data_IF_315002205530
#
_entry.id   IF_315002205530
#
_cell.length_a   1.000
_cell.length_b   1.000
_cell.length_c   1.000
_cell.angle_alpha   90.00
_cell.angle_beta   90.00
_cell.angle_gamma   90.00
#
_symmetry.space_group_name_H-M   'P 1'
#
loop_
_entity.id
_entity.type
_entity.pdbx_description
1 polymer ?
#
# COMPACT_ATOMS: atom_id res chain seq x y z
N UNK A 1 3.04 -3.42 -3.61
CA UNK A 1 2.97 -5.17 -3.13
C UNK A 1 1.49 -5.65 -4.06
N UNK A 2 0.67 -4.54 -4.18
CA UNK A 2 -0.31 -5.42 -5.83
C UNK A 2 0.03 -4.11 -6.85
N UNK A 3 0.07 -2.95 -6.95
CA UNK A 3 0.82 -2.16 -7.96
C UNK A 3 1.96 -2.64 -8.93
N UNK A 4 2.61 -3.17 -7.79
CA UNK A 4 4.40 -3.47 -8.79
C UNK A 4 4.80 -4.98 -8.20
N UNK A 5 3.82 -5.27 -7.51
CA UNK A 5 4.54 -6.77 -6.70
C UNK A 5 4.95 -6.17 -5.55
N UNK A 6 5.55 -5.50 -5.35
CA UNK A 6 6.97 -4.67 -4.40
C UNK A 6 8.27 -4.94 -5.25
N UNK A 7 8.39 -4.77 -6.79
CA UNK A 7 9.39 -4.46 -7.65
C UNK A 7 9.60 -3.04 -7.33
N UNK A 8 10.82 -2.37 -6.69
CA UNK A 8 10.92 -0.65 -6.57
C UNK A 8 11.76 -0.92 -7.94
N UNK A 9 11.73 -1.48 -8.85
CA UNK A 9 12.61 -1.13 -10.60
C UNK A 9 10.91 -1.76 -11.55
N UNK A 10 9.87 -1.31 -11.01
CA UNK A 10 8.67 -1.75 -11.80
C UNK A 10 8.49 -0.64 -12.72
N UNK A 11 8.67 -1.33 -14.12
CA UNK A 11 8.74 -0.26 -15.11
C UNK A 11 7.85 1.01 -15.18
N UNK A 12 7.81 2.13 -15.12
CA UNK A 12 6.83 3.09 -15.51
C UNK A 12 5.74 2.67 -16.10
N UNK A 13 4.57 2.96 -15.83
CA UNK A 13 3.67 2.41 -17.08
C UNK A 13 2.85 4.15 -17.58
N UNK A 14 2.97 4.00 -18.71
CA UNK A 14 2.20 5.04 -19.65
C UNK A 14 1.26 4.89 -20.26
N UNK A 15 -0.03 4.94 -20.03
CA UNK A 15 -1.21 4.88 -21.31
C UNK A 15 -2.26 6.20 -21.62
N UNK A 16 -1.39 7.15 -21.25
CA UNK A 16 -1.99 8.62 -21.58
C UNK A 16 -1.92 9.72 -20.10
N UNK A 17 -1.65 8.54 -18.96
CA UNK A 17 -1.26 8.76 -17.54
C UNK A 17 -0.40 8.11 -17.30
N UNK A 18 0.83 9.08 -16.93
CA UNK A 18 2.25 7.85 -15.73
C UNK A 18 2.11 7.70 -14.38
N UNK A 19 2.36 6.55 -14.61
CA UNK A 19 2.28 5.86 -13.38
C UNK A 19 3.63 5.33 -12.99
N UNK A 20 4.68 5.76 -12.37
CA UNK A 20 5.92 5.74 -12.14
C UNK A 20 5.94 4.60 -10.72
N UNK A 21 6.71 4.16 -10.70
CA UNK A 21 7.58 3.63 -9.14
C UNK A 21 6.78 2.45 -8.07
N UNK A 22 7.01 2.41 -7.43
CA UNK A 22 6.58 1.07 -6.32
C UNK A 22 5.23 1.21 -6.10
N UNK A 23 4.86 2.32 -5.97
CA UNK A 23 2.86 2.38 -6.12
C UNK A 23 2.41 2.61 -7.06
N UNK A 24 2.82 2.80 -7.76
CA UNK A 24 2.64 2.85 -9.38
C UNK A 24 1.08 4.60 -9.30
N UNK A 25 2.08 5.45 -8.65
CA UNK A 25 1.19 6.65 -8.41
C UNK A 25 0.68 8.11 -9.27
N UNK A 26 -0.40 8.27 -9.59
CA UNK A 26 -0.60 9.21 -10.69
C UNK A 26 0.09 10.47 -10.40
N UNK A 27 0.96 10.41 -11.60
CA UNK A 27 2.12 11.54 -11.91
C UNK A 27 2.84 11.70 -11.29
N UNK A 28 3.70 10.28 -10.67
CA UNK A 28 4.52 10.35 -9.57
C UNK A 28 5.83 11.03 -9.95
N UNK A 29 6.88 11.47 -9.33
CA UNK A 29 8.19 11.66 -9.29
C UNK A 29 9.19 10.58 -8.81
N UNK A 30 9.04 10.16 -8.28
CA UNK A 30 9.73 8.81 -7.83
C UNK A 30 9.64 7.33 -8.65
N UNK A 31 10.77 7.45 -9.27
CA UNK A 31 11.39 6.29 -9.89
C UNK A 31 12.46 5.51 -10.20
N UNK A 32 12.93 4.16 -10.24
CA UNK A 32 14.39 3.76 -10.25
C UNK A 32 14.07 2.98 -11.75
N UNK A 33 12.99 3.05 -12.53
CA UNK A 33 13.00 1.98 -14.08
C UNK A 33 11.96 3.85 -15.01
N UNK A 34 12.36 4.71 -14.57
CA UNK A 34 11.91 6.07 -15.56
C UNK A 34 12.10 5.49 -16.83
N UNK A 35 11.18 5.35 -17.95
CA UNK A 35 10.96 5.14 -19.26
C UNK A 35 12.33 4.05 -20.13
N UNK A 36 12.36 3.18 -18.57
CA UNK A 36 13.11 2.06 -19.20
C UNK A 36 14.83 1.89 -18.79
N UNK A 37 14.96 3.62 -18.02
CA UNK A 37 16.47 4.19 -17.65
C UNK A 37 16.37 3.41 -15.98
N UNK A 38 17.38 2.08 -15.76
CA UNK A 38 16.79 1.56 -14.34
C UNK A 38 18.16 1.88 -14.00
N UNK A 39 17.69 2.46 -12.59
CA UNK A 39 18.73 2.50 -11.65
C UNK A 39 19.27 1.61 -10.56
N UNK A 40 20.36 1.40 -10.56
CA UNK A 40 20.84 -0.05 -9.88
C UNK A 40 22.45 0.77 -9.50
N UNK A 41 22.46 0.76 -7.59
CA UNK A 41 21.50 0.19 -6.92
C UNK A 41 20.25 1.24 -7.03
N UNK A 42 19.03 1.18 -7.13
CA UNK A 42 17.50 1.56 -6.85
C UNK A 42 18.14 2.81 -5.28
N UNK A 43 18.09 3.99 -5.43
CA UNK A 43 18.87 5.06 -4.55
C UNK A 43 17.80 4.96 -3.04
N UNK A 44 17.72 5.15 -2.29
CA UNK A 44 16.85 5.26 -0.59
C UNK A 44 15.76 6.91 -1.57
N UNK A 45 16.10 7.25 -1.87
CA UNK A 45 15.60 8.54 -1.88
C UNK A 45 14.16 8.85 -3.05
N UNK A 46 14.99 7.66 -4.08
CA UNK A 46 13.57 7.37 -5.08
C UNK A 46 12.66 6.39 -4.27
N UNK A 47 13.20 5.44 -3.73
CA UNK A 47 12.03 4.66 -2.62
C UNK A 47 11.46 5.34 -1.92
N UNK A 48 11.62 6.25 -1.15
CA UNK A 48 11.43 6.79 -0.19
C UNK A 48 10.07 8.39 -0.82
N UNK A 49 10.59 8.58 -1.90
CA UNK A 49 9.75 9.18 -2.87
C UNK A 49 8.47 8.88 -3.24
N UNK A 50 8.63 7.68 -4.10
CA UNK A 50 7.55 6.26 -4.32
C UNK A 50 6.75 6.37 -3.55
N UNK A 51 7.18 6.06 -2.09
CA UNK A 51 6.04 5.95 -1.30
C UNK A 51 5.44 7.09 -0.89
N UNK A 52 6.32 8.43 -1.11
CA UNK A 52 5.63 9.62 -0.31
C UNK A 52 4.39 9.80 -1.41
N UNK A 53 5.13 9.80 -3.14
CA UNK A 53 3.72 9.88 -3.91
C UNK A 53 2.69 9.17 -3.66
N UNK A 54 2.77 8.01 -3.42
CA UNK A 54 1.24 6.88 -3.29
C UNK A 54 0.63 6.98 -1.85
N UNK A 55 1.22 7.46 -0.80
CA UNK A 55 0.72 8.19 0.45
C UNK A 55 0.05 9.17 0.30
N UNK A 56 0.96 10.42 0.19
CA UNK A 56 0.18 11.65 0.09
C UNK A 56 -0.64 12.32 -0.97
N UNK A 57 0.43 11.69 -1.92
CA UNK A 57 -0.57 11.62 -3.61
C UNK A 57 0.55 13.00 -4.09
N UNK A 58 -0.10 13.12 -5.27
CA UNK A 58 0.78 14.56 -6.09
C UNK A 58 -0.08 15.44 -6.29
N UNK A 59 0.28 16.80 -7.22
CA UNK A 59 -0.44 17.62 -7.42
C UNK A 59 -1.81 17.13 -8.53
N UNK A 60 -1.63 16.30 -9.42
CA UNK A 60 -2.29 15.62 -10.29
C UNK A 60 -3.19 14.46 -9.44
N UNK A 61 -3.40 14.18 -8.89
CA UNK A 61 -4.06 12.80 -7.85
C UNK A 61 -4.16 12.26 -6.63
N UNK A 62 -4.70 12.17 -5.67
CA UNK A 62 -5.10 12.08 -4.31
C UNK A 62 -4.50 10.76 -3.96
N UNK A 63 -3.40 10.59 -3.17
CA UNK A 63 -2.73 9.64 -2.22
C UNK A 63 -4.19 8.72 -1.36
N UNK A 64 -3.49 7.96 -0.79
CA UNK A 64 -4.06 6.79 0.22
C UNK A 64 -4.63 7.56 1.27
N UNK A 65 -3.88 8.99 1.75
CA UNK A 65 -4.34 9.38 3.12
C UNK A 65 -5.47 10.35 2.62
N UNK A 66 -5.52 11.14 1.63
CA UNK A 66 -6.26 11.75 1.23
C UNK A 66 -7.79 10.69 0.75
N UNK A 67 -7.57 9.94 -0.08
CA UNK A 67 -8.51 9.19 -0.24
C UNK A 67 -9.30 8.27 0.92
N UNK A 68 -8.55 7.72 1.98
CA UNK A 68 -9.26 7.38 3.50
C UNK A 68 -10.04 8.03 3.94
N UNK A 69 -9.56 9.91 3.97
CA UNK A 69 -10.43 11.27 4.23
C UNK A 69 -11.96 11.20 3.69
N UNK A 70 -11.54 11.15 2.36
CA UNK A 70 -12.60 10.79 1.45
C UNK A 70 -14.00 9.83 1.73
N UNK A 71 -13.85 8.56 2.07
CA UNK A 71 -14.39 8.02 2.02
C UNK A 71 -14.37 7.49 3.55
N UNK A 72 -14.48 8.57 4.56
CA UNK A 72 -15.09 8.43 5.94
C UNK A 72 -13.81 7.74 7.09
N UNK A 73 -13.30 8.60 7.11
CA UNK A 73 -11.93 8.55 8.03
C UNK A 73 -12.03 7.86 9.51
N UNK A 74 -13.64 7.55 9.72
CA UNK A 74 -13.54 6.82 11.48
C UNK A 74 -14.33 5.44 11.25
N UNK A 75 -14.03 4.98 10.14
CA UNK A 75 -14.46 2.92 9.94
C UNK A 75 -13.50 2.80 9.32
N UNK A 76 -13.46 1.09 9.94
CA UNK A 76 -12.48 0.10 9.20
C UNK A 76 -13.05 0.09 7.72
N UNK A 77 -14.12 0.15 6.72
CA UNK A 77 -14.88 0.40 5.36
C UNK A 77 -13.60 0.96 5.31
N UNK A 78 -13.31 2.10 5.33
CA UNK A 78 -12.89 3.74 4.64
C UNK A 78 -11.28 2.98 3.98
N UNK A 79 -10.88 2.05 5.11
CA UNK A 79 -9.62 1.51 4.38
C UNK A 79 -9.67 0.49 3.41
N UNK A 80 -10.81 0.16 3.42
CA UNK A 80 -11.36 -1.27 1.63
C UNK A 80 -11.59 0.14 1.01
N UNK A 81 -12.31 0.80 1.17
CA UNK A 81 -13.16 1.72 0.13
C UNK A 81 -12.03 2.85 0.12
N UNK A 82 -11.29 3.34 0.26
CA UNK A 82 -9.66 3.68 -0.07
C UNK A 82 -8.43 3.01 -1.27
N UNK A 83 -8.69 1.49 -0.91
CA UNK A 83 -7.41 0.74 -1.53
C UNK A 83 -8.37 0.58 -2.78
N UNK A 84 -10.12 0.46 -2.88
CA UNK A 84 -10.78 0.82 -4.18
C UNK A 84 -10.70 1.77 -5.03
N UNK A 85 -10.65 2.59 -4.08
CA UNK A 85 -9.99 4.11 -5.15
C UNK A 85 -9.63 4.60 -5.62
N UNK A 86 -8.35 4.57 -4.95
CA UNK A 86 -6.86 4.03 -5.65
C UNK A 86 -6.74 3.55 -6.64
N UNK A 87 -7.09 1.93 -6.65
CA UNK A 87 -7.18 1.14 -7.69
C UNK A 87 -7.95 1.47 -9.12
N UNK A 88 -9.39 1.62 -8.67
CA UNK A 88 -10.14 2.51 -9.74
C UNK A 88 -10.82 3.99 -9.78
N UNK A 89 -10.25 4.71 -9.00
CA UNK A 89 -10.60 6.40 -9.06
C UNK A 89 -11.72 6.55 -8.14
N UNK A 90 -13.15 5.66 -8.27
CA UNK A 90 -13.85 5.42 -7.53
C UNK A 90 -13.93 4.42 -6.70
N UNK A 91 -15.19 4.51 -5.74
CA UNK A 91 -15.71 3.21 -5.50
C UNK A 91 -17.55 2.91 -6.36
N UNK A 92 -17.33 1.75 -6.78
CA UNK A 92 -18.98 1.54 -7.68
C UNK A 92 -19.78 2.10 -6.92
N UNK A 93 -20.70 2.60 -7.47
CA UNK A 93 -22.15 3.31 -6.92
C UNK A 93 -22.94 2.33 -6.12
N UNK A 94 -22.59 1.04 -6.54
CA UNK A 94 -23.43 0.05 -6.01
C UNK A 94 -22.49 -0.32 -4.45
N UNK A 95 -21.56 0.51 -3.95
CA UNK A 95 -20.68 0.17 -3.10
C UNK A 95 -20.04 -1.40 -3.10
N UNK A 96 -20.29 -2.05 -3.98
CA UNK A 96 -19.36 -3.19 -4.36
C UNK A 96 -17.71 -3.01 -4.85
N UNK A 97 -16.75 -3.18 -3.80
CA UNK A 97 -15.41 -2.70 -3.98
C UNK A 97 -15.45 -3.70 -4.83
N UNK A 98 -15.64 -4.96 -5.71
CA UNK A 98 -15.12 -5.89 -6.67
C UNK A 98 -15.64 -5.28 -7.63
N UNK A 99 -16.30 -4.18 -7.92
CA UNK A 99 -17.11 -3.39 -9.50
C UNK A 99 -16.32 -2.46 -9.80
N UNK A 100 -16.73 -2.36 -11.23
CA UNK A 100 -15.72 -1.35 -11.76
C UNK A 100 -14.96 -1.35 -12.63
N UNK A 101 -14.06 -0.68 -13.56
CA UNK A 101 -13.21 -1.02 -14.65
C UNK A 101 -11.36 -1.84 -14.47
N UNK A 102 -11.60 -1.49 -13.01
CA UNK A 102 -9.80 -2.78 -12.55
C UNK A 102 -9.90 -3.00 -11.70
N UNK A 103 -9.08 -3.93 -11.31
CA UNK A 103 -8.77 -4.82 -10.76
C UNK A 103 -9.53 -5.22 -9.59
N UNK A 104 -10.81 -6.29 -9.87
CA UNK A 104 -12.00 -6.48 -9.16
C UNK A 104 -11.50 -7.31 -7.24
N UNK A 105 -10.40 -8.01 -7.39
CA UNK A 105 -9.76 -8.08 -6.34
C UNK A 105 -9.19 -7.55 -5.47
N UNK A 106 -8.91 -6.17 -5.64
CA UNK A 106 -7.43 -5.26 -5.58
C UNK A 106 -7.90 -5.09 -3.64
N UNK A 107 -8.93 -4.57 -3.20
CA UNK A 107 -9.29 -4.68 -1.83
C UNK A 107 -8.84 -5.78 -1.08
N UNK A 108 -9.85 -6.94 -1.09
CA UNK A 108 -9.34 -8.49 -0.73
C UNK A 108 -8.00 -8.95 -0.88
N UNK A 109 -7.41 -8.28 -1.41
CA UNK A 109 -5.63 -8.71 -2.36
C UNK A 109 -4.98 -8.09 -1.06
N UNK A 110 -5.09 -6.56 -0.57
CA UNK A 110 -3.98 -5.42 -0.17
C UNK A 110 -4.55 -5.98 1.21
N UNK A 111 -5.86 -6.08 1.50
CA UNK A 111 -6.46 -6.55 2.78
C UNK A 111 -5.17 -7.92 3.49
N UNK A 112 -5.40 -9.08 2.99
CA UNK A 112 -4.64 -10.10 2.67
C UNK A 112 -3.34 -9.97 3.02
N UNK A 113 -2.61 -9.05 2.31
CA UNK A 113 -1.30 -9.23 2.45
C UNK A 113 -0.95 -7.81 3.65
N UNK A 114 -1.89 -6.77 4.16
CA UNK A 114 -1.45 -7.10 5.57
C UNK A 114 -1.46 -7.89 6.28
N UNK A 115 -2.47 -8.62 6.00
CA UNK A 115 -2.35 -9.67 7.14
C UNK A 115 -1.59 -10.50 7.07
N UNK A 116 -0.63 -10.73 6.14
CA UNK A 116 0.48 -11.73 5.78
C UNK A 116 0.65 -12.40 4.89
N UNK A 117 0.36 -12.21 4.24
CA UNK A 117 -0.09 -13.31 2.69
C UNK A 117 0.70 -12.45 1.58
N UNK A 118 1.89 -12.08 1.80
CA UNK A 118 3.09 -11.30 1.04
C UNK A 118 3.50 -12.47 -0.68
N UNK A 119 3.13 -13.39 -0.73
CA UNK A 119 3.62 -14.11 -1.98
C UNK A 119 2.61 -14.53 -2.33
N UNK A 120 3.01 -15.59 -4.14
CA UNK A 120 1.97 -16.20 -4.84
C UNK A 120 0.48 -15.78 -5.22
N UNK A 121 -0.09 -16.14 -6.05
CA UNK A 121 -1.54 -15.47 -7.07
C UNK A 121 -2.47 -15.12 -6.00
N UNK A 122 -3.03 -14.29 -6.26
CA UNK A 122 -4.66 -14.17 -5.58
C UNK A 122 -5.68 -15.36 -5.38
N UNK A 123 -6.47 -15.70 -4.20
CA UNK A 123 -6.85 -16.36 -4.21
C UNK A 123 -8.95 -16.07 -4.69
N UNK A 124 -8.62 -14.85 -4.73
CA UNK A 124 -9.99 -13.99 -5.28
C UNK A 124 -10.56 -14.53 -6.04
N UNK A 125 -11.95 -14.74 -6.78
CA UNK A 125 -12.07 -15.33 -8.34
C UNK A 125 -12.77 -13.62 -8.60
N UNK A 126 -12.18 -13.52 -10.02
CA UNK A 126 -12.37 -11.90 -10.25
C UNK A 126 -13.95 -11.44 -10.57
N UNK A 127 -14.17 -13.30 -11.32
CA UNK A 127 -15.93 -13.19 -12.21
C UNK A 127 -16.66 -13.23 -10.93
N UNK A 128 -16.28 -13.91 -9.92
CA UNK A 128 -17.42 -13.82 -8.67
C UNK A 128 -17.62 -12.49 -8.36
N UNK A 129 -16.37 -11.81 -7.67
CA UNK A 129 -16.95 -10.80 -7.13
C UNK A 129 -17.22 -9.65 -6.76
N UNK A 130 -17.25 -9.29 -8.74
CA UNK A 130 -17.94 -8.14 -9.20
C UNK A 130 -19.52 -8.37 -9.27
N UNK A 131 -20.05 -9.52 -9.08
CA UNK A 131 -21.61 -10.15 -9.08
C UNK A 131 -22.19 -10.21 -8.03
N UNK A 132 -21.49 -10.47 -6.77
CA UNK A 132 -22.14 -10.12 -5.47
C UNK A 132 -22.67 -8.48 -4.68
N UNK A 133 -23.66 -8.71 -4.73
CA UNK A 133 -24.94 -7.99 -4.07
C UNK A 133 -24.54 -7.50 -2.91
N UNK A 134 -23.99 -8.90 -1.87
CA UNK A 134 -24.18 -8.61 -0.07
C UNK A 134 -23.21 -9.52 -0.35
N UNK A 135 -22.72 -9.62 0.94
CA UNK A 135 -21.33 -10.34 1.96
C UNK A 135 -22.22 -11.61 1.89
N UNK A 136 -21.38 -12.67 1.12
CA UNK A 136 -21.91 -14.29 1.53
C UNK A 136 -21.12 -14.94 2.41
N UNK A 137 -20.82 -14.32 3.65
CA UNK A 137 -20.12 -15.25 4.98
C UNK A 137 -21.13 -16.17 5.41
N UNK A 138 -21.26 -17.23 5.13
CA UNK A 138 -21.71 -18.60 5.53
C UNK A 138 -21.08 -18.79 7.60
N UNK A 139 -20.48 -17.55 7.58
CA UNK A 139 -19.36 -17.70 9.16
C UNK A 139 -20.25 -17.19 10.29
N UNK A 140 -20.48 -17.84 11.50
CA UNK A 140 -20.83 -16.80 12.61
C UNK A 140 -20.56 -15.73 12.83
N UNK A 141 -20.71 -14.50 12.37
CA UNK A 141 -20.63 -13.29 12.54
C UNK A 141 -20.81 -13.42 13.89
N UNK A 142 -19.32 -13.10 15.02
CA UNK A 142 -19.25 -12.88 16.37
C UNK A 142 -20.35 -11.19 16.43
N UNK A 143 -21.24 -11.57 17.09
CA UNK A 143 -22.49 -10.34 17.41
C UNK A 143 -22.13 -9.50 18.18
N UNK A 144 -21.71 -8.11 17.68
CA UNK A 144 -20.96 -7.36 18.62
C UNK A 144 -20.12 -7.17 19.53
N UNK A 145 -19.27 -6.37 19.72
CA UNK A 145 -18.08 -5.50 20.16
C UNK A 145 -19.36 -4.30 20.34
N UNK A 146 -20.21 -3.72 21.01
CA UNK A 146 -20.59 -3.35 21.90
C UNK A 146 -20.47 -3.46 23.27
N UNK A 147 -19.33 -2.74 24.05
CA UNK A 147 -18.57 -2.75 24.91
C UNK A 147 -19.30 -1.99 26.05
N UNK A 148 -19.86 -2.17 26.68
CA UNK A 148 -20.03 -2.38 28.20
C UNK A 148 -19.38 -2.51 28.58
N UNK A 149 -18.60 -1.78 29.07
CA UNK A 149 -17.49 -1.90 30.14
C UNK A 149 -17.15 -3.19 31.09
N UNK A 150 -17.24 -4.04 30.95
CA UNK A 150 -16.79 -4.99 32.26
C UNK A 150 -15.06 -5.22 32.43
N UNK A 151 -14.65 -4.75 33.28
CA UNK A 151 -12.70 -4.93 33.72
C UNK A 151 -13.19 -6.09 33.66
N UNK A 152 -12.39 -6.76 33.04
CA UNK A 152 -11.71 -8.50 33.13
C UNK A 152 -10.00 -8.14 32.89
N UNK A 153 -9.14 -8.08 34.05
CA UNK A 153 -7.74 -7.98 33.93
C UNK A 153 -7.33 -8.89 33.19
N UNK A 154 -7.26 -8.89 31.39
CA UNK A 154 -6.19 -9.69 31.00
C UNK A 154 -4.90 -9.19 30.67
N UNK A 155 -3.49 -10.22 31.60
CA UNK A 155 -2.62 -10.00 31.95
C UNK A 155 -1.52 -9.98 30.59
N UNK A 156 -1.07 -8.79 29.89
CA UNK A 156 -0.13 -9.01 28.69
C UNK A 156 0.85 -9.55 29.03
N UNK A 157 1.44 -10.20 28.30
CA UNK A 157 2.72 -11.27 28.16
C UNK A 157 3.28 -10.68 27.28
N UNK A 158 3.02 -9.57 26.91
CA UNK A 158 4.13 -8.88 25.67
C UNK A 158 4.82 -7.15 26.89
N UNK A 159 6.10 -7.21 26.77
CA UNK A 159 6.38 -5.96 27.18
C UNK A 159 6.03 -4.54 26.04
N UNK A 160 5.22 -3.65 26.16
CA UNK A 160 5.74 -2.43 25.36
C UNK A 160 6.25 -1.71 25.82
N UNK A 161 7.01 -1.36 24.22
CA UNK A 161 7.85 -0.32 24.54
C UNK A 161 7.77 0.99 25.31
N UNK A 162 8.13 1.49 26.12
CA UNK A 162 8.00 3.30 26.72
C UNK A 162 8.42 3.82 25.67
N UNK A 163 7.84 4.83 25.13
CA UNK A 163 8.30 5.93 24.32
C UNK A 163 7.67 7.34 25.56
N UNK A 164 8.87 7.81 25.97
CA UNK A 164 8.68 8.87 26.90
C UNK A 164 8.52 10.18 25.67
N UNK A 165 7.17 10.65 25.84
CA UNK A 165 7.74 12.20 24.84
C UNK A 165 7.68 12.77 25.61
N UNK A 166 9.18 13.26 25.19
CA UNK A 166 9.88 14.37 25.99
C UNK A 166 9.11 16.18 25.39
N UNK A 167 8.68 16.87 26.14
CA UNK A 167 8.08 18.21 25.38
C UNK A 167 9.25 18.91 25.34
N UNK A 168 9.74 19.32 24.20
CA UNK A 168 10.70 20.23 23.86
C UNK A 168 10.25 21.75 23.96
N UNK A 169 10.99 22.65 24.66
CA UNK A 169 10.53 23.99 24.75
C UNK A 169 11.38 24.55 23.12
N UNK A 170 10.42 25.90 22.67
CA UNK A 170 10.59 26.21 21.23
C UNK A 170 12.38 27.26 21.78
N UNK A 171 13.27 27.53 20.74
CA UNK A 171 13.78 28.56 20.79
C UNK A 171 15.18 28.08 19.58
N UNK A 172 15.18 29.20 18.73
CA UNK A 172 16.38 29.04 17.56
C UNK A 172 17.47 29.12 17.97
N UNK A 173 18.81 28.49 16.70
CA UNK A 173 19.86 28.92 16.19
C UNK A 173 20.95 28.54 16.75
N UNK A 174 21.69 28.10 15.76
CA UNK A 174 23.75 28.15 15.57
C UNK A 174 23.90 27.04 16.26
N UNK A 175 24.76 26.21 15.42
CA UNK A 175 26.39 25.80 15.23
C UNK A 175 26.07 24.47 16.07
N UNK A 176 26.66 23.53 15.12
CA UNK A 176 28.13 21.94 15.27
C UNK A 176 29.18 22.86 16.05
N UNK A 177 29.81 22.09 16.91
CA UNK A 177 30.61 20.87 15.73
C UNK A 177 31.10 19.55 16.96
N UNK A 178 31.03 18.39 16.50
CA UNK A 178 32.14 17.63 16.66
C UNK A 178 32.04 16.50 18.15
N UNK A 179 31.93 15.36 18.01
CA UNK A 179 32.84 13.99 18.28
C UNK A 179 31.66 13.15 19.76
N UNK A 180 31.43 11.87 19.62
CA UNK A 180 32.07 11.17 20.51
C UNK A 180 30.90 9.59 20.28
N UNK A 181 31.11 8.59 19.90
CA UNK A 181 32.12 8.07 19.98
C UNK A 181 31.37 6.41 20.71
N UNK A 182 30.91 5.50 19.90
CA UNK A 182 30.07 3.96 20.23
C UNK A 182 30.32 3.21 19.57
N UNK A 183 31.39 2.38 19.86
CA UNK A 183 32.02 1.01 18.97
C UNK A 183 30.55 -0.10 18.85
N UNK A 184 30.26 -0.56 17.76
CA UNK A 184 29.36 -1.66 17.81
C UNK A 184 30.25 -2.52 16.79
N UNK A 185 30.23 -3.98 17.67
CA UNK A 185 30.76 -4.77 16.58
C UNK A 185 29.65 -5.49 15.47
N UNK A 186 30.08 -5.60 14.06
CA UNK A 186 29.26 -6.45 12.71
C UNK A 186 29.01 -7.66 13.06
N UNK A 187 27.04 -7.25 13.01
CA UNK A 187 26.87 -8.72 12.50
C UNK A 187 27.36 -8.83 11.50
N UNK A 188 27.70 -9.79 10.63
CA UNK A 188 27.78 -10.31 9.58
C UNK A 188 26.94 -11.31 8.79
N UNK A 189 25.50 -10.49 8.19
CA UNK A 189 24.04 -11.04 7.74
C UNK A 189 25.12 -11.34 6.27
N UNK A 190 24.76 -12.49 6.28
CA UNK A 190 25.29 -12.92 4.48
C UNK A 190 23.70 -12.44 3.74
N UNK A 191 23.71 -11.61 2.94
CA UNK A 191 22.64 -11.29 2.24
C UNK A 191 23.45 -12.48 1.01
N UNK A 192 22.26 -13.48 1.16
CA UNK A 192 22.01 -14.62 -0.26
C UNK A 192 21.41 -13.51 -1.47
N UNK A 193 22.00 -13.17 -2.40
CA UNK A 193 22.10 -12.94 -4.19
C UNK A 193 20.32 -13.14 -4.25
N UNK A 194 19.30 -12.74 -3.76
CA UNK A 194 18.11 -12.78 -4.25
C UNK A 194 17.72 -12.24 -5.93
N UNK A 195 17.67 -12.69 -7.14
CA UNK A 195 17.56 -12.16 -8.20
C UNK A 195 16.47 -12.49 -8.59
N UNK A 196 15.32 -11.36 -8.65
CA UNK A 196 14.31 -11.42 -9.20
C UNK A 196 13.99 -11.15 -10.57
N UNK A 197 13.93 -11.68 -11.28
CA UNK A 197 13.90 -11.67 -12.30
C UNK A 197 12.15 -11.14 -12.47
N UNK A 198 11.74 -9.98 -12.91
CA UNK A 198 10.58 -9.22 -13.00
C UNK A 198 10.09 -10.13 -14.71
N UNK A 199 9.02 -10.95 -14.66
CA UNK A 199 8.54 -11.79 -15.96
C UNK A 199 7.48 -10.90 -16.40
N UNK A 200 7.38 -10.41 -17.76
CA UNK A 200 6.92 -9.57 -17.98
C UNK A 200 5.39 -10.55 -18.62
N UNK A 201 4.32 -10.17 -18.18
CA UNK A 201 2.52 -10.65 -18.88
C UNK A 201 2.82 -9.77 -19.55
N UNK A 202 2.72 -9.75 -20.98
CA UNK A 202 2.22 -8.85 -21.74
C UNK A 202 0.67 -9.42 -22.10
N UNK A 203 -0.50 -8.71 -21.74
CA UNK A 203 -1.59 -8.75 -21.89
C UNK A 203 -1.59 -7.98 -23.43
N UNK A 204 -1.91 -8.81 -24.45
CA UNK A 204 -2.69 -8.34 -26.04
C UNK A 204 -3.62 -7.83 -25.25
N UNK A 205 -3.91 -6.48 -26.05
CA UNK A 205 -5.44 -6.32 -26.18
C UNK A 205 -6.11 -6.93 -27.31
N UNK A 206 -6.73 -7.63 -27.09
CA UNK A 206 -7.20 -8.17 -28.27
C UNK A 206 -9.05 -7.01 -28.27
N UNK A 207 -8.90 -6.45 -29.65
CA UNK A 207 -9.71 -5.85 -30.13
C UNK A 207 -10.86 -6.15 -30.59
N UNK A 208 -12.62 -6.22 -29.66
CA UNK A 208 -13.47 -6.86 -30.21
C UNK A 208 -14.27 -5.61 -30.51
N UNK A 209 -14.56 -5.16 -31.92
CA UNK A 209 -15.28 -4.16 -32.39
C UNK A 209 -15.86 -5.24 -33.21
N UNK A 210 -17.63 -4.91 -33.45
CA UNK A 210 -18.26 -5.98 -34.12
C UNK A 210 -18.59 -5.97 -35.01
N UNK A 211 -19.28 -6.97 -35.63
CA UNK A 211 -20.56 -7.31 -35.74
C UNK A 211 -21.19 -8.90 -35.53
#
# INVERSE_FOLDING_TARGET
MQESQGCVRVKTTDNGVVHPGLMQSHDGSGSCNKDGAIQNPCPEYEIHQMIMDGVEGTPAGPGLKALIAQEGSAHVASFYKAARAYNSGAVASSGNLGQGIATHCYASDIANRLMGWTNGPSLCAPNMIGMLSAAQWEGKSASACHGTAKTSRFRSIYPSPVYSVSSHPVISAFDSPYTSGFATTPVVISLGTATCACSKRRFQYGQAFGK
#
